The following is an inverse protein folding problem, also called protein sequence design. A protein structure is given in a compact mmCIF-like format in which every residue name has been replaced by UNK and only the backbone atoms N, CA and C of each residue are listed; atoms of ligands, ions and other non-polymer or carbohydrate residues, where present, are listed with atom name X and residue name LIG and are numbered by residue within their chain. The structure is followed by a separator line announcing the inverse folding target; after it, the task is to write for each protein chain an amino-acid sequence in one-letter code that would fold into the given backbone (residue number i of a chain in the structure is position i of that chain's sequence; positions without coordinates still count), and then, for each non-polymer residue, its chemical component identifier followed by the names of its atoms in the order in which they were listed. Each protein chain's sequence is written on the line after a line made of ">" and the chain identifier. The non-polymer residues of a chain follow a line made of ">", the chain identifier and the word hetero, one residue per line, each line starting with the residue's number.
data_IF_238634306056
#
_entry.id   IF_238634306056
#
_cell.length_a   1.000
_cell.length_b   1.000
_cell.length_c   1.000
_cell.angle_alpha   90.00
_cell.angle_beta   90.00
_cell.angle_gamma   90.00
#
_symmetry.space_group_name_H-M   'P 1'
#
loop_
_entity.id
_entity.type
_entity.pdbx_description
1 polymer ?
#
# COMPACT_ATOMS: atom_id res chain seq x y z
N UNK A 1 -16.35 40.81 63.39
CA UNK A 1 -15.93 40.15 64.40
C UNK A 1 -16.56 38.92 63.80
N UNK A 2 -15.65 37.48 63.58
CA UNK A 2 -14.49 36.99 64.01
C UNK A 2 -13.96 35.82 63.12
N UNK A 3 -12.85 35.75 62.59
CA UNK A 3 -12.52 34.52 62.03
C UNK A 3 -12.28 33.49 62.90
N UNK A 4 -12.73 32.10 62.42
CA UNK A 4 -11.53 31.33 62.76
C UNK A 4 -12.19 29.85 62.04
N UNK A 5 -10.89 29.00 61.57
CA UNK A 5 -10.99 27.65 61.03
C UNK A 5 -11.36 26.61 61.81
N UNK A 6 -11.98 25.53 61.12
CA UNK A 6 -11.59 24.15 60.98
C UNK A 6 -11.94 23.09 59.94
N UNK A 7 -10.74 22.49 59.71
CA UNK A 7 -10.81 21.39 58.37
C UNK A 7 -10.95 20.00 59.25
N UNK A 8 -11.80 19.44 58.59
CA UNK A 8 -11.80 17.76 58.44
C UNK A 8 -11.74 16.93 56.95
N UNK A 9 -10.92 16.12 56.41
CA UNK A 9 -11.38 15.68 55.65
C UNK A 9 -12.51 14.08 56.10
N UNK A 10 -13.36 13.78 55.29
CA UNK A 10 -13.85 12.03 54.75
C UNK A 10 -13.48 11.63 53.83
N UNK A 11 -13.47 10.79 53.55
CA UNK A 11 -12.91 9.81 52.00
C UNK A 11 -14.73 9.02 52.01
N UNK A 12 -14.86 9.36 50.52
CA UNK A 12 -15.90 9.47 49.68
C UNK A 12 -15.65 8.31 48.73
N UNK A 13 -15.27 6.88 48.91
CA UNK A 13 -15.03 5.78 47.88
C UNK A 13 -17.11 5.79 47.28
N UNK A 14 -16.52 5.54 46.25
CA UNK A 14 -18.09 5.27 45.48
C UNK A 14 -17.03 4.25 44.80
N UNK A 15 -18.43 3.37 45.20
CA UNK A 15 -18.18 1.90 44.74
C UNK A 15 -19.35 2.15 43.08
N UNK A 16 -18.70 2.10 42.07
CA UNK A 16 -19.70 2.28 40.73
C UNK A 16 -20.38 0.47 40.59
N UNK A 17 -21.28 -0.13 41.19
CA UNK A 17 -22.30 -0.99 40.88
C UNK A 17 -22.41 -1.09 39.29
N UNK A 18 -22.73 -1.93 38.62
CA UNK A 18 -22.82 -1.51 37.14
C UNK A 18 -24.37 -2.36 37.21
N UNK A 19 -25.11 -1.30 35.79
CA UNK A 19 -26.14 -1.76 36.25
C UNK A 19 -26.28 -2.28 34.40
N UNK A 20 -26.95 -3.55 34.26
CA UNK A 20 -27.42 -4.31 33.11
C UNK A 20 -28.74 -4.24 32.53
N UNK A 21 -28.67 -4.00 31.19
CA UNK A 21 -30.33 -4.45 30.33
C UNK A 21 -29.90 -4.37 29.66
N UNK A 22 -30.33 -5.55 28.76
CA UNK A 22 -31.42 -6.60 28.87
C UNK A 22 -31.54 -6.04 26.84
N UNK A 23 -31.35 -7.11 25.84
CA UNK A 23 -31.87 -7.65 25.23
C UNK A 23 -32.45 -7.25 24.00
N UNK A 24 -31.92 -6.89 22.61
CA UNK A 24 -32.76 -7.38 21.67
C UNK A 24 -33.32 -6.57 20.42
N UNK A 25 -32.10 -6.54 19.23
CA UNK A 25 -32.44 -6.00 18.08
C UNK A 25 -32.04 -6.50 16.99
N UNK A 26 -32.09 -7.22 15.90
CA UNK A 26 -31.66 -7.92 14.99
C UNK A 26 -30.49 -6.99 13.74
N UNK A 27 -29.78 -7.52 13.14
CA UNK A 27 -29.12 -6.87 12.11
C UNK A 27 -27.77 -5.94 13.41
N UNK A 28 -26.81 -6.95 13.57
CA UNK A 28 -25.49 -6.07 13.49
C UNK A 28 -24.16 -7.36 13.56
N UNK A 29 -23.10 -7.28 12.06
CA UNK A 29 -22.35 -8.06 11.90
C UNK A 29 -21.26 -8.01 12.51
N UNK A 30 -20.71 -9.01 12.86
CA UNK A 30 -19.39 -9.40 13.74
C UNK A 30 -18.32 -8.30 14.01
N UNK A 31 -18.35 -7.48 14.42
CA UNK A 31 -17.45 -6.60 14.29
C UNK A 31 -16.76 -7.06 15.91
N UNK A 32 -15.40 -7.67 15.52
CA UNK A 32 -14.60 -8.18 16.83
C UNK A 32 -14.22 -7.03 17.93
N UNK A 33 -14.19 -7.23 19.37
CA UNK A 33 -14.00 -6.88 20.18
C UNK A 33 -12.97 -5.78 19.91
N UNK A 34 -11.71 -5.77 18.58
CA UNK A 34 -10.57 -4.71 17.92
C UNK A 34 -10.90 -4.08 17.02
N UNK A 35 -11.80 -4.54 16.12
CA UNK A 35 -11.93 -4.36 14.85
C UNK A 35 -10.57 -4.33 13.94
N UNK A 36 -9.96 -5.31 14.20
CA UNK A 36 -8.97 -6.00 13.54
C UNK A 36 -9.20 -7.56 13.52
N UNK A 37 -8.67 -7.95 12.10
CA UNK A 37 -9.20 -9.13 11.67
C UNK A 37 -7.92 -10.01 12.32
N UNK A 38 -8.25 -11.08 12.54
CA UNK A 38 -7.00 -12.54 13.12
C UNK A 38 -7.56 -13.77 12.07
N UNK A 39 -6.96 -14.43 12.22
CA UNK A 39 -6.65 -15.14 10.96
C UNK A 39 -7.90 -16.56 11.44
N UNK A 40 -8.32 -16.17 12.96
CA UNK A 40 -9.70 -17.17 13.69
C UNK A 40 -11.17 -16.59 12.90
N UNK A 41 -11.16 -15.66 12.75
CA UNK A 41 -12.91 -14.81 12.14
C UNK A 41 -12.77 -15.12 10.77
N UNK A 42 -14.22 -15.41 10.43
CA UNK A 42 -14.86 -15.78 9.57
C UNK A 42 -15.17 -15.15 8.36
N UNK A 43 -14.79 -15.60 7.21
CA UNK A 43 -15.15 -14.84 6.03
C UNK A 43 -17.03 -15.41 5.70
N UNK A 44 -17.98 -14.02 5.72
CA UNK A 44 -18.97 -14.27 5.97
C UNK A 44 -20.00 -13.99 4.45
N UNK A 45 -19.50 -13.48 3.60
CA UNK A 45 -19.61 -13.10 2.35
C UNK A 45 -18.15 -12.83 1.60
N UNK A 46 -18.58 -12.31 0.41
CA UNK A 46 -17.71 -11.74 -0.71
C UNK A 46 -17.38 -10.38 -0.16
N UNK A 47 -18.82 -9.50 0.52
CA UNK A 47 -19.15 -8.14 1.02
C UNK A 47 -17.93 -7.85 2.46
N UNK A 48 -17.57 -9.25 2.76
CA UNK A 48 -16.53 -9.61 4.07
C UNK A 48 -15.26 -7.52 4.21
N UNK A 49 -15.45 -7.22 4.80
CA UNK A 49 -14.57 -6.07 4.81
C UNK A 49 -13.13 -6.76 5.53
N UNK A 50 -12.31 -6.70 4.61
CA UNK A 50 -11.33 -7.02 6.12
C UNK A 50 -10.33 -6.12 6.41
N UNK A 51 -10.37 -5.93 7.65
CA UNK A 51 -9.66 -4.94 8.65
C UNK A 51 -8.05 -5.31 9.15
N UNK A 52 -7.10 -4.88 7.90
CA UNK A 52 -5.62 -5.57 7.97
C UNK A 52 -4.76 -4.58 8.93
N UNK A 53 -3.86 -5.07 9.82
CA UNK A 53 -3.08 -4.64 10.48
C UNK A 53 -2.11 -4.06 10.14
N UNK A 54 -1.65 -2.55 10.05
CA UNK A 54 -0.04 -2.09 9.72
C UNK A 54 0.42 -2.07 10.44
N UNK A 55 1.54 -2.01 10.46
CA UNK A 55 2.83 -1.69 11.04
C UNK A 55 3.96 -0.99 10.57
N UNK A 56 4.20 0.07 10.93
CA UNK A 56 5.44 1.08 10.43
C UNK A 56 7.08 1.04 11.60
N UNK A 57 7.69 -0.11 10.43
CA UNK A 57 9.09 -0.17 11.11
C UNK A 57 9.70 1.14 10.78
N UNK A 58 9.88 2.47 11.47
CA UNK A 58 10.86 3.65 10.87
C UNK A 58 12.00 4.08 11.72
N UNK A 59 13.33 3.50 10.56
CA UNK A 59 14.52 3.29 11.47
C UNK A 59 15.35 4.77 11.28
N UNK A 60 15.47 4.95 12.03
CA UNK A 60 16.47 6.27 12.16
C UNK A 60 17.76 6.07 12.99
N UNK A 61 18.41 7.12 12.74
CA UNK A 61 20.17 7.46 13.24
C UNK A 61 19.98 8.30 14.53
N UNK A 62 19.13 9.16 14.05
CA UNK A 62 19.28 10.80 15.14
C UNK A 62 17.93 11.20 15.05
N UNK A 63 17.02 11.17 16.34
CA UNK A 63 15.84 11.80 16.53
C UNK A 63 15.38 13.10 16.22
N UNK A 64 16.06 14.02 16.01
CA UNK A 64 16.40 15.26 15.59
C UNK A 64 16.04 15.27 14.06
N UNK A 65 16.27 14.10 13.18
CA UNK A 65 16.61 13.98 12.10
C UNK A 65 15.38 13.83 11.22
N UNK A 66 14.13 15.32 11.06
CA UNK A 66 12.34 14.97 10.60
C UNK A 66 12.33 14.07 9.62
N UNK A 67 13.39 13.83 8.51
CA UNK A 67 13.52 13.04 7.49
C UNK A 67 13.76 11.41 7.49
N UNK A 68 14.43 11.46 9.07
CA UNK A 68 14.17 9.58 9.10
C UNK A 68 13.29 9.32 10.45
N UNK A 69 13.46 10.48 11.26
CA UNK A 69 12.45 10.85 12.56
C UNK A 69 10.97 10.78 12.20
N UNK A 70 10.19 10.00 11.27
CA UNK A 70 9.15 10.62 10.83
C UNK A 70 7.71 10.64 12.28
N UNK A 71 7.23 11.67 12.65
CA UNK A 71 6.00 11.81 13.35
C UNK A 71 4.97 11.17 13.15
N UNK A 72 4.56 10.20 14.31
CA UNK A 72 3.71 8.80 14.07
C UNK A 72 1.89 9.33 13.56
N UNK A 73 1.68 10.71 13.68
CA UNK A 73 0.89 11.41 13.39
C UNK A 73 0.69 11.52 11.74
N UNK A 74 1.87 11.27 11.05
CA UNK A 74 1.79 11.48 9.58
C UNK A 74 1.74 10.03 9.45
N UNK A 75 1.90 8.86 9.98
CA UNK A 75 1.31 7.45 9.43
C UNK A 75 -0.07 6.81 9.38
N UNK A 76 -0.89 7.82 9.96
CA UNK A 76 -2.46 7.88 10.57
C UNK A 76 -2.55 8.63 9.17
N UNK A 77 -2.16 9.61 8.99
CA UNK A 77 -2.79 10.62 7.99
C UNK A 77 -2.48 9.48 6.69
N UNK A 78 -1.72 9.39 6.32
CA UNK A 78 -1.14 7.89 5.33
C UNK A 78 -2.08 6.92 4.95
N UNK A 79 -2.49 6.21 6.35
CA UNK A 79 -3.51 5.05 5.78
C UNK A 79 -4.93 5.85 5.91
N UNK A 80 -5.37 7.21 6.41
CA UNK A 80 -6.77 7.56 6.40
C UNK A 80 -6.84 7.75 4.39
N UNK A 81 -5.32 8.49 4.11
CA UNK A 81 -5.79 8.60 2.79
C UNK A 81 -5.82 7.41 1.89
N UNK A 82 -4.87 6.08 2.33
CA UNK A 82 -5.06 5.44 1.45
C UNK A 82 -6.22 4.64 1.60
N UNK A 83 -7.02 4.33 2.65
CA UNK A 83 -8.19 3.68 2.94
C UNK A 83 -9.23 4.29 2.04
N UNK A 84 -8.85 5.79 1.55
CA UNK A 84 -10.02 6.72 0.73
C UNK A 84 -9.61 6.22 -0.30
N UNK A 85 -8.68 6.04 -1.35
CA UNK A 85 -8.49 5.31 -2.22
C UNK A 85 -9.08 3.83 -2.69
N UNK A 86 -8.75 3.36 -1.05
CA UNK A 86 -9.12 1.62 -1.55
C UNK A 86 -10.64 1.51 -1.62
N UNK A 87 -11.56 2.34 -0.51
CA UNK A 87 -13.03 2.56 -0.66
C UNK A 87 -13.39 2.79 -1.71
N UNK A 88 -12.92 3.24 -2.89
CA UNK A 88 -13.13 3.46 -4.24
C UNK A 88 -14.20 4.79 -4.58
N UNK A 89 -14.60 5.30 -5.41
CA UNK A 89 -15.35 6.18 -6.20
C UNK A 89 -15.01 7.64 -4.87
N UNK A 90 -13.95 7.92 -4.31
CA UNK A 90 -13.78 9.03 -3.48
C UNK A 90 -13.17 10.06 -4.38
N UNK A 91 -12.63 9.89 -5.36
CA UNK A 91 -11.69 11.34 -6.23
C UNK A 91 -11.61 11.13 -7.65
N UNK A 92 -11.98 10.17 -8.62
CA UNK A 92 -12.43 9.88 -9.47
C UNK A 92 -13.96 10.77 -9.71
N UNK A 93 -14.54 11.20 -9.19
CA UNK A 93 -15.70 12.48 -9.77
C UNK A 93 -15.36 13.34 -10.52
N UNK A 94 -16.36 13.24 -11.89
CA UNK A 94 -16.07 14.38 -12.83
C UNK A 94 -15.06 14.10 -14.01
N UNK A 95 -14.31 12.56 -13.51
CA UNK A 95 -13.61 11.91 -14.77
C UNK A 95 -14.62 10.90 -15.92
N UNK A 96 -14.32 11.09 -16.89
CA UNK A 96 -14.68 10.56 -17.72
C UNK A 96 -14.34 8.75 -18.33
N UNK A 97 -14.66 8.20 -17.07
CA UNK A 97 -14.10 6.58 -16.60
C UNK A 97 -14.76 6.20 -15.72
N UNK A 98 -14.31 5.00 -15.76
CA UNK A 98 -15.68 3.78 -15.13
C UNK A 98 -14.98 4.60 -13.52
N UNK A 99 -16.31 4.01 -12.83
CA UNK A 99 -15.68 4.19 -11.02
C UNK A 99 -14.77 3.68 -10.66
N UNK A 100 -13.66 3.64 -9.91
CA UNK A 100 -13.19 2.53 -8.69
C UNK A 100 -14.04 1.89 -7.78
N UNK A 101 -13.46 0.56 -7.85
CA UNK A 101 -13.92 -0.55 -7.23
C UNK A 101 -14.17 -0.48 -5.60
N UNK A 102 -14.77 -0.46 -4.73
CA UNK A 102 -14.57 -0.62 -3.67
C UNK A 102 -14.24 -2.25 -3.03
N UNK A 103 -13.04 -1.94 -2.36
CA UNK A 103 -12.13 -3.21 -2.51
C UNK A 103 -12.11 -4.28 -1.20
N UNK A 104 -13.14 -3.33 -0.20
CA UNK A 104 -13.79 -4.09 1.06
C UNK A 104 -12.54 -4.38 2.01
N UNK A 105 -11.39 -3.55 1.74
CA UNK A 105 -10.50 -3.07 2.50
C UNK A 105 -10.36 -1.95 3.62
N UNK A 106 -10.06 -2.29 4.78
CA UNK A 106 -9.52 -0.99 5.49
C UNK A 106 -8.24 -1.72 6.27
N UNK A 107 -7.18 -0.90 6.13
CA UNK A 107 -5.93 -0.81 6.77
C UNK A 107 -6.25 -0.24 7.68
N UNK A 108 -5.26 -0.69 9.16
CA UNK A 108 -5.63 -0.53 10.44
C UNK A 108 -4.19 0.41 11.04
N UNK A 109 -4.01 1.06 11.35
CA UNK A 109 -2.56 0.75 12.57
C UNK A 109 -2.94 -0.10 13.83
N UNK A 110 -1.55 -1.17 13.62
CA UNK A 110 -1.77 -1.64 14.89
C UNK A 110 -1.90 -1.27 16.51
N UNK A 111 -2.92 -2.15 17.17
CA UNK A 111 -2.81 -1.36 18.42
C UNK A 111 -2.20 -2.23 19.34
N UNK A 112 -2.09 -3.37 19.07
CA UNK A 112 -1.43 -4.74 20.04
C UNK A 112 0.01 -4.77 19.36
N UNK A 113 0.63 -5.27 19.69
CA UNK A 113 2.48 -6.28 19.54
C UNK A 113 1.97 -7.90 19.39
N UNK A 114 2.65 -8.71 18.89
CA UNK A 114 2.51 -9.87 18.61
C UNK A 114 2.19 -10.68 19.91
N UNK A 115 2.67 -10.10 20.96
CA UNK A 115 2.11 -11.17 22.14
C UNK A 115 0.79 -10.57 22.71
N UNK A 116 -0.28 -9.71 21.96
CA UNK A 116 -1.01 -9.50 21.76
C UNK A 116 -1.58 -7.96 22.61
N UNK A 117 0.14 -7.79 23.65
CA UNK A 117 0.42 -6.63 24.66
C UNK A 117 -0.23 -5.09 23.99
N UNK A 118 -0.65 -4.03 24.23
CA UNK A 118 -0.71 -2.62 23.74
C UNK A 118 0.63 -1.87 23.34
N UNK A 119 0.38 -1.58 22.17
CA UNK A 119 1.67 -0.64 21.76
C UNK A 119 1.32 0.92 22.41
N UNK A 120 2.57 1.07 22.51
CA UNK A 120 2.59 2.59 22.95
C UNK A 120 2.48 4.04 22.04
N UNK A 121 2.85 3.67 20.53
CA UNK A 121 2.46 4.50 19.46
C UNK A 121 1.61 3.35 18.61
N UNK A 122 -0.07 3.33 18.64
CA UNK A 122 -0.49 2.56 17.48
C UNK A 122 0.32 2.79 16.04
N UNK A 123 0.43 1.64 15.02
CA UNK A 123 1.37 0.80 14.20
C UNK A 123 2.44 1.74 14.07
N UNK A 124 3.19 2.47 15.23
CA UNK A 124 4.40 2.54 14.75
C UNK A 124 5.60 2.28 16.10
N UNK A 125 5.89 1.81 15.28
CA UNK A 125 7.98 1.40 15.77
C UNK A 125 9.00 2.14 15.26
N UNK A 126 9.74 3.04 16.45
CA UNK A 126 10.72 3.66 16.32
C UNK A 126 12.06 2.61 16.12
N UNK A 127 12.83 2.04 15.47
CA UNK A 127 14.01 1.63 15.39
C UNK A 127 15.52 2.03 15.46
N UNK A 128 15.95 2.37 15.98
CA UNK A 128 17.03 2.61 16.33
C UNK A 128 18.55 2.22 15.37
N UNK A 129 19.20 2.71 14.14
CA UNK A 129 20.33 2.50 13.66
C UNK A 129 21.03 2.90 13.31
N UNK A 130 22.64 2.38 13.08
CA UNK A 130 23.88 3.62 13.07
C UNK A 130 23.69 3.34 11.16
N UNK A 131 23.12 2.86 10.34
CA UNK A 131 22.69 3.53 9.31
C UNK A 131 22.10 4.16 8.58
N UNK A 132 22.56 5.44 7.83
CA UNK A 132 21.82 6.66 7.45
C UNK A 132 20.37 6.49 6.77
N UNK A 133 20.90 5.17 5.38
CA UNK A 133 20.73 4.76 4.01
C UNK A 133 20.41 3.56 4.26
N UNK A 134 19.55 2.81 3.65
CA UNK A 134 19.67 1.04 3.18
C UNK A 134 19.13 0.90 1.92
N UNK A 135 20.30 -0.03 1.39
CA UNK A 135 19.45 -0.63 -0.57
C UNK A 135 18.37 -1.61 -0.02
N UNK A 136 17.49 -1.36 -0.60
CA UNK A 136 15.73 -1.46 -0.11
C UNK A 136 15.64 -2.96 -0.91
N UNK A 137 16.09 -3.16 -1.93
CA UNK A 137 16.48 -4.65 -2.39
C UNK A 137 17.38 -5.89 -1.21
N UNK A 138 18.64 -5.35 -1.13
CA UNK A 138 19.42 -5.65 -0.48
C UNK A 138 18.58 -6.08 1.15
N UNK A 139 18.02 -5.52 1.59
CA UNK A 139 17.42 -5.45 2.80
C UNK A 139 16.09 -6.48 2.55
N UNK A 140 15.41 -6.43 1.83
CA UNK A 140 14.32 -7.18 1.28
C UNK A 140 14.55 -9.14 0.87
N UNK A 141 16.00 -8.32 0.55
CA UNK A 141 16.64 -9.84 0.24
C UNK A 141 17.11 -10.85 1.32
N UNK A 142 17.46 -9.85 2.59
CA UNK A 142 18.33 -10.60 3.01
C UNK A 142 17.93 -11.28 4.83
N UNK A 143 17.22 -12.12 4.91
CA UNK A 143 17.25 -13.11 6.12
C UNK A 143 16.73 -12.32 7.56
N UNK A 144 18.12 -11.95 7.67
CA UNK A 144 18.67 -11.35 8.72
C UNK A 144 17.49 -10.36 9.05
N UNK A 145 17.29 -9.63 7.66
CA UNK A 145 16.30 -8.15 8.48
C UNK A 145 14.97 -8.83 8.78
N UNK A 146 14.47 -9.71 8.87
CA UNK A 146 13.48 -10.78 9.09
C UNK A 146 13.06 -10.08 10.88
N UNK A 147 14.66 -10.03 11.47
CA UNK A 147 14.27 -9.67 12.94
C UNK A 147 13.43 -8.35 13.45
N UNK A 148 13.09 -7.38 12.36
CA UNK A 148 12.49 -6.12 12.03
C UNK A 148 11.11 -6.14 11.99
N UNK A 149 10.70 -7.89 11.64
CA UNK A 149 9.22 -7.54 10.88
C UNK A 149 8.57 -8.56 11.98
N UNK A 150 7.13 -7.95 11.91
CA UNK A 150 6.36 -8.85 13.18
C UNK A 150 5.62 -9.80 12.02
N UNK A 151 5.11 -11.11 12.73
CA UNK A 151 4.62 -12.17 12.27
C UNK A 151 3.73 -12.02 10.65
N UNK A 152 3.89 -11.95 9.89
CA UNK A 152 3.41 -11.50 8.32
C UNK A 152 2.32 -11.74 8.54
N UNK A 153 1.13 -13.13 9.13
CA UNK A 153 -0.18 -13.95 8.91
C UNK A 153 -0.78 -13.03 9.71
N UNK A 154 -0.05 -12.20 10.83
CA UNK A 154 -0.80 -11.30 11.94
C UNK A 154 -0.91 -9.73 11.41
N UNK A 155 0.49 -9.08 10.61
CA UNK A 155 0.55 -7.56 10.46
C UNK A 155 0.99 -7.64 8.60
N UNK A 156 0.58 -6.61 8.10
CA UNK A 156 1.44 -5.56 6.94
C UNK A 156 2.63 -5.10 7.38
N UNK A 157 3.55 -5.57 7.53
CA UNK A 157 4.98 -4.63 7.71
C UNK A 157 5.57 -3.83 6.71
N UNK A 158 5.34 -2.69 7.01
CA UNK A 158 5.85 -1.16 6.26
C UNK A 158 7.26 -0.61 6.81
N UNK A 159 7.91 -0.88 6.34
CA UNK A 159 9.55 -0.62 6.65
C UNK A 159 9.92 0.81 6.19
N UNK A 160 10.08 1.63 7.06
CA UNK A 160 10.09 3.10 6.73
C UNK A 160 12.15 3.49 7.19
N UNK A 161 12.43 3.33 5.78
CA UNK A 161 13.88 4.33 5.44
C UNK A 161 14.23 5.02 4.85
N UNK A 162 15.85 5.63 4.92
CA UNK A 162 15.84 6.67 3.63
C UNK A 162 16.88 5.38 2.59
N UNK A 163 16.09 5.35 1.38
CA UNK A 163 17.03 4.83 0.55
C UNK A 163 17.89 5.20 -0.54
N UNK A 164 19.34 4.17 -0.30
CA UNK A 164 20.17 4.26 -1.10
C UNK A 164 20.01 4.77 -2.50
N UNK A 165 20.49 5.97 -3.25
CA UNK A 165 20.73 5.96 -4.69
C UNK A 165 21.01 4.65 -4.93
N UNK A 166 20.72 4.03 -6.39
CA UNK A 166 21.00 3.23 -7.12
C UNK A 166 21.25 3.81 -8.35
N UNK A 167 20.52 4.99 -8.60
CA UNK A 167 20.82 5.99 -10.18
C UNK A 167 20.87 7.30 -9.81
N UNK A 168 21.85 7.57 -9.92
CA UNK A 168 21.97 9.80 -10.17
C UNK A 168 20.93 10.68 -10.35
N UNK A 169 20.05 10.35 -11.77
CA UNK A 169 18.75 10.71 -12.43
C UNK A 169 17.43 10.11 -12.13
N UNK A 170 17.39 8.77 -11.34
CA UNK A 170 15.96 8.32 -10.64
C UNK A 170 16.23 8.42 -8.94
N UNK A 171 15.00 8.03 -8.55
CA UNK A 171 14.86 7.84 -6.86
C UNK A 171 13.67 6.78 -6.97
N UNK A 172 14.19 6.02 -6.03
CA UNK A 172 12.68 4.95 -5.67
C UNK A 172 11.86 5.68 -4.32
N UNK A 173 10.44 5.67 -4.68
CA UNK A 173 9.60 5.89 -3.17
C UNK A 173 9.51 4.68 -2.54
N UNK A 174 9.17 3.83 -3.09
CA UNK A 174 8.93 2.50 -2.62
C UNK A 174 8.80 0.74 -3.25
N UNK A 175 8.73 -0.05 -2.74
CA UNK A 175 8.85 -1.18 -3.08
C UNK A 175 8.21 -2.21 -2.49
N UNK A 176 7.79 -3.37 -2.98
CA UNK A 176 6.72 -4.12 -2.66
C UNK A 176 6.86 -5.65 -2.59
N UNK A 177 7.14 -6.60 -1.62
CA UNK A 177 7.07 -8.07 -2.22
C UNK A 177 5.70 -8.26 -2.99
N UNK A 178 5.69 -9.07 -3.86
CA UNK A 178 4.78 -10.05 -4.43
C UNK A 178 4.15 -10.99 -3.82
N UNK A 179 3.06 -11.22 -3.29
CA UNK A 179 2.56 -12.66 -2.74
C UNK A 179 2.41 -14.02 -3.68
N UNK A 180 2.21 -15.11 -3.39
CA UNK A 180 2.36 -16.11 -3.27
C UNK A 180 0.74 -17.20 -3.60
N UNK A 181 1.26 -17.86 -4.58
CA UNK A 181 -0.15 -18.89 -4.74
C UNK A 181 0.51 -20.45 -3.95
N UNK A 182 -0.22 -20.80 -3.62
CA UNK A 182 -0.05 -22.16 -3.12
C UNK A 182 -0.78 -23.85 -3.41
N UNK A 183 0.59 -24.75 -3.62
CA UNK A 183 -0.75 -25.70 -4.09
C UNK A 183 -1.51 -26.19 -2.99
N UNK A 184 -3.11 -26.81 -3.91
CA UNK A 184 -4.17 -27.10 -3.26
C UNK A 184 -5.72 -25.86 -3.32
N UNK A 185 -4.91 -24.75 -2.80
CA UNK A 185 -5.90 -23.96 -3.09
C UNK A 185 -6.14 -23.25 -4.89
N UNK A 186 -6.91 -22.45 -5.40
CA UNK A 186 -7.33 -21.55 -6.62
C UNK A 186 -5.49 -21.35 -6.98
N UNK A 187 -5.28 -21.07 -8.17
CA UNK A 187 -3.93 -20.68 -8.69
C UNK A 187 -4.46 -19.21 -9.33
N UNK A 188 -3.38 -18.17 -8.79
CA UNK A 188 -3.20 -16.91 -9.29
C UNK A 188 -2.32 -16.32 -10.23
N UNK A 189 -2.85 -16.59 -11.60
CA UNK A 189 -1.89 -16.31 -12.34
C UNK A 189 -0.52 -15.29 -12.55
N UNK A 190 0.14 -15.33 -12.71
CA UNK A 190 1.61 -14.49 -12.76
C UNK A 190 2.39 -14.54 -11.13
N UNK A 191 1.17 -15.42 -9.96
CA UNK A 191 1.94 -15.42 -9.05
C UNK A 191 2.65 -16.39 -8.87
N UNK A 192 4.17 -15.83 -7.74
CA UNK A 192 4.81 -17.92 -7.82
C UNK A 192 4.53 -18.17 -6.73
N UNK A 193 4.61 -19.77 -7.45
CA UNK A 193 4.15 -20.91 -6.28
C UNK A 193 5.39 -21.35 -5.03
N UNK A 194 4.87 -20.54 -4.16
CA UNK A 194 4.81 -21.41 -2.66
C UNK A 194 5.02 -22.76 -2.55
N UNK A 195 4.81 -23.62 -3.37
CA UNK A 195 4.14 -25.09 -3.40
C UNK A 195 3.28 -25.80 -2.43
N UNK A 196 3.54 -26.05 -1.00
CA UNK A 196 2.87 -26.40 0.20
C UNK A 196 2.76 -25.56 1.06
N UNK A 197 3.34 -24.53 1.24
CA UNK A 197 3.35 -23.86 2.14
C UNK A 197 2.48 -23.60 2.96
N UNK A 198 2.60 -23.69 4.33
CA UNK A 198 1.30 -23.60 4.99
C UNK A 198 1.47 -22.46 5.31
N UNK A 199 -0.41 -21.92 5.36
CA UNK A 199 -0.63 -20.37 5.41
C UNK A 199 -0.55 -20.17 6.87
N UNK A 200 -0.42 -21.00 7.57
CA UNK A 200 -0.28 -19.91 9.31
C UNK A 200 1.66 -20.09 9.62
N UNK A 201 2.47 -20.13 8.46
CA UNK A 201 3.58 -20.34 9.07
C UNK A 201 4.23 -18.59 8.20
N UNK A 202 5.02 -18.36 9.16
CA UNK A 202 5.74 -16.86 8.76
C UNK A 202 6.91 -17.13 7.53
N UNK A 203 7.01 -15.96 7.27
CA UNK A 203 8.39 -16.37 6.58
C UNK A 203 9.66 -15.83 7.11
N UNK A 204 11.16 -16.77 7.02
CA UNK A 204 12.06 -16.25 7.61
C UNK A 204 12.90 -14.98 6.66
N UNK A 205 12.11 -14.41 5.63
CA UNK A 205 11.96 -12.95 5.31
C UNK A 205 11.71 -12.04 5.37
N UNK A 206 12.33 -10.70 5.43
CA UNK A 206 11.28 -10.12 6.25
C UNK A 206 9.17 -9.53 4.99
N UNK A 207 9.71 -10.21 4.20
CA UNK A 207 8.08 -10.04 3.21
C UNK A 207 7.56 -9.07 3.80
N UNK A 208 7.71 -8.11 3.38
CA UNK A 208 7.03 -6.86 3.72
C UNK A 208 7.11 -6.13 2.34
N UNK A 209 6.42 -4.57 2.62
CA UNK A 209 6.53 -2.81 1.68
C UNK A 209 7.83 -2.21 2.55
N UNK A 210 8.18 -1.56 1.56
CA UNK A 210 9.23 -0.71 1.99
C UNK A 210 8.82 0.66 1.45
N UNK A 211 8.94 1.99 2.34
CA UNK A 211 8.89 3.29 1.63
C UNK A 211 9.78 3.99 2.57
N UNK A 212 10.28 4.87 0.61
CA UNK A 212 11.94 5.53 0.89
C UNK A 212 11.36 6.83 1.89
N UNK A 213 12.05 6.84 3.49
CA UNK A 213 11.57 7.76 4.43
C UNK A 213 12.02 9.65 3.79
N UNK A 214 12.95 9.59 2.74
CA UNK A 214 12.89 10.86 2.27
C UNK A 214 11.76 11.58 1.65
N UNK A 215 10.50 10.53 0.77
CA UNK A 215 9.51 11.26 0.54
C UNK A 215 7.94 11.43 1.12
N UNK A 216 7.78 10.31 2.08
CA UNK A 216 7.04 10.60 3.41
C UNK A 216 6.03 11.99 3.77
N UNK A 217 7.13 12.61 3.77
CA UNK A 217 7.02 14.25 4.37
C UNK A 217 5.70 14.80 3.51
N UNK A 218 4.63 15.54 4.54
CA UNK A 218 3.61 16.04 3.84
C UNK A 218 4.04 17.06 2.79
N UNK A 219 5.30 17.69 2.35
CA UNK A 219 5.79 18.77 1.45
C UNK A 219 5.29 17.64 0.14
N UNK A 220 5.65 16.81 0.34
CA UNK A 220 5.30 15.58 -1.19
C UNK A 220 3.81 15.47 -1.63
N UNK A 221 2.72 15.45 -0.62
CA UNK A 221 1.47 15.46 -0.88
C UNK A 221 1.19 16.14 -1.70
N UNK A 222 0.24 16.07 -2.58
CA UNK A 222 -0.85 16.51 -3.57
C UNK A 222 -1.94 17.15 -2.69
N UNK A 223 -2.08 17.84 -3.10
CA UNK A 223 -3.63 19.12 -2.36
C UNK A 223 -5.06 18.46 -2.73
N UNK A 224 -5.15 16.90 -3.55
CA UNK A 224 -6.08 16.17 -3.51
C UNK A 224 -7.01 15.47 -1.85
N UNK A 225 -5.88 15.44 -1.02
CA UNK A 225 -6.40 15.11 -0.18
C UNK A 225 -7.30 15.86 1.40
N UNK A 226 -6.15 17.18 1.04
CA UNK A 226 -6.84 18.24 2.08
C UNK A 226 -7.85 18.97 1.39
N UNK A 227 -8.35 18.82 -0.10
CA UNK A 227 -9.58 20.11 -0.47
C UNK A 227 -10.41 19.26 -0.15
N UNK A 228 -11.55 19.72 -0.36
CA UNK A 228 -13.30 19.14 -0.32
C UNK A 228 -13.58 18.00 -1.47
N UNK A 229 -13.96 16.93 -1.18
CA UNK A 229 -14.04 15.72 -1.86
C UNK A 229 -14.97 15.93 -2.98
N UNK A 230 -15.77 16.20 -2.56
CA UNK A 230 -16.87 16.85 -3.55
C UNK A 230 -16.84 17.84 -4.47
N UNK A 231 -15.15 18.51 -4.13
CA UNK A 231 -14.87 19.56 -5.17
C UNK A 231 -13.68 19.17 -6.31
N UNK A 232 -13.24 17.96 -5.37
CA UNK A 232 -11.71 17.72 -6.10
C UNK A 232 -11.77 17.61 -7.46
N UNK A 233 -12.02 18.79 -8.31
CA UNK A 233 -11.88 19.02 -10.07
C UNK A 233 -10.23 20.00 -9.83
N UNK A 234 -10.12 20.55 -8.84
CA UNK A 234 -8.88 21.56 -9.38
C UNK A 234 -7.68 20.78 -8.00
N UNK A 235 -6.50 20.41 -7.75
CA UNK A 235 -5.30 19.91 -7.42
C UNK A 235 -4.14 20.05 -7.84
N UNK A 236 -3.32 20.20 -6.90
CA UNK A 236 -1.71 20.08 -7.51
C UNK A 236 -1.43 18.68 -7.28
N UNK A 237 -0.94 18.28 -8.15
CA UNK A 237 -0.39 16.65 -8.31
C UNK A 237 1.44 16.55 -8.03
N UNK A 238 1.61 15.75 -7.24
CA UNK A 238 2.63 15.36 -7.13
C UNK A 238 2.80 13.99 -7.32
N UNK A 239 4.56 13.76 -8.32
CA UNK A 239 4.70 12.95 -9.12
C UNK A 239 5.52 12.12 -7.29
N UNK A 240 5.98 12.70 -6.49
CA UNK A 240 6.37 11.81 -5.74
C UNK A 240 5.31 11.72 -4.12
N UNK A 241 3.88 11.69 -4.39
CA UNK A 241 2.89 11.92 -3.29
C UNK A 241 2.79 10.30 -2.45
N UNK A 242 3.13 10.49 -1.66
CA UNK A 242 3.41 9.11 -0.51
C UNK A 242 2.21 8.66 -0.49
N UNK A 243 1.32 9.04 -0.18
CA UNK A 243 -0.04 8.39 -0.19
C UNK A 243 -0.49 7.00 -1.40
N UNK A 244 -0.10 8.14 -2.64
CA UNK A 244 -0.48 7.20 -4.33
C UNK A 244 0.82 6.59 -4.18
N UNK A 245 1.81 6.25 -3.26
CA UNK A 245 3.06 5.45 -3.25
C UNK A 245 2.83 4.45 -2.27
N UNK A 246 2.31 4.62 -1.29
CA UNK A 246 1.70 3.45 0.01
C UNK A 246 0.96 2.83 -0.66
N UNK A 247 -0.41 3.48 -1.04
CA UNK A 247 -1.66 2.62 -1.95
C UNK A 247 -1.29 1.81 -3.19
N UNK A 248 -0.19 2.23 -3.76
CA UNK A 248 0.30 1.87 -4.93
C UNK A 248 1.03 0.60 -4.37
N UNK A 249 1.97 0.75 -3.35
CA UNK A 249 3.05 -0.76 -3.26
C UNK A 249 2.09 -1.71 -2.22
N UNK A 250 0.96 -1.22 -1.63
CA UNK A 250 0.15 -2.28 -0.97
C UNK A 250 -0.68 -3.08 -1.94
N UNK A 251 -0.86 -2.09 -2.96
CA UNK A 251 -1.65 -3.02 -4.20
C UNK A 251 -0.74 -4.61 -4.47
N UNK A 252 0.95 -4.07 -4.94
CA UNK A 252 1.69 -4.57 -4.89
C UNK A 252 1.56 -5.97 -4.28
N UNK A 253 2.05 -6.09 -2.90
CA UNK A 253 1.43 -6.52 -1.36
C UNK A 253 0.27 -7.38 -1.82
N UNK A 254 -0.99 -7.00 -2.58
CA UNK A 254 -1.97 -8.01 -2.50
C UNK A 254 -1.97 -8.39 -4.09
N UNK A 255 -0.88 -8.79 -4.44
CA UNK A 255 -0.88 -9.21 -5.51
C UNK A 255 -0.81 -8.41 -7.19
N UNK A 256 -1.21 -7.29 -7.21
CA UNK A 256 -1.54 -6.76 -8.43
C UNK A 256 0.18 -6.38 -9.21
N UNK A 257 -0.37 -6.01 -10.38
CA UNK A 257 1.00 -5.67 -10.84
C UNK A 257 0.72 -4.33 -11.88
N UNK A 258 1.97 -3.70 -12.61
CA UNK A 258 2.03 -2.84 -13.29
C UNK A 258 0.60 -2.84 -14.27
N UNK A 259 0.13 -1.53 -14.36
CA UNK A 259 -0.91 -1.06 -15.60
C UNK A 259 -0.05 -1.13 -17.25
N UNK A 260 1.08 -1.43 -16.93
CA UNK A 260 1.50 -1.08 -18.00
C UNK A 260 2.70 -2.21 -18.47
N UNK A 261 2.79 -2.81 -20.24
CA UNK A 261 3.80 -3.44 -20.37
C UNK A 261 4.89 -4.28 -19.63
N UNK A 262 5.69 -4.63 -19.12
CA UNK A 262 6.62 -5.65 -18.27
C UNK A 262 7.30 -6.58 -19.09
N UNK A 263 8.43 -6.70 -18.91
CA UNK A 263 9.18 -8.03 -18.82
C UNK A 263 10.05 -8.42 -17.80
N UNK A 264 10.20 -9.66 -17.33
CA UNK A 264 10.87 -10.04 -16.57
C UNK A 264 12.08 -10.40 -16.98
N UNK A 265 13.13 -9.72 -16.28
CA UNK A 265 14.91 -10.40 -16.23
C UNK A 265 14.89 -11.84 -15.17
N UNK A 266 16.43 -12.12 -16.06
CA UNK A 266 16.80 -13.56 -15.54
C UNK A 266 17.37 -13.68 -13.76
N UNK A 267 17.02 -12.70 -13.19
CA UNK A 267 16.94 -12.57 -12.00
C UNK A 267 15.94 -12.49 -11.13
N UNK A 268 14.55 -12.20 -11.77
CA UNK A 268 13.22 -12.23 -11.37
C UNK A 268 12.62 -10.81 -11.00
N UNK A 269 13.53 -9.98 -11.71
CA UNK A 269 13.47 -8.13 -11.91
C UNK A 269 12.37 -7.95 -13.02
N UNK A 270 11.18 -7.41 -12.72
CA UNK A 270 9.92 -6.67 -13.92
C UNK A 270 11.05 -5.74 -14.18
N UNK A 271 11.09 -5.12 -15.44
CA UNK A 271 11.02 -3.67 -16.38
C UNK A 271 10.30 -3.21 -17.19
N UNK A 272 10.16 -1.92 -18.04
CA UNK A 272 9.02 -1.63 -18.94
C UNK A 272 9.81 -2.45 -20.39
N UNK A 273 8.73 -3.18 -20.98
CA UNK A 273 9.09 -3.50 -21.96
C UNK A 273 8.68 -3.00 -22.94
N UNK A 274 9.58 -2.60 -24.55
CA UNK A 274 9.45 -2.32 -25.61
C UNK A 274 8.09 -2.54 -26.41
N UNK A 275 6.98 -2.75 -25.71
CA UNK A 275 5.97 -3.57 -26.17
C UNK A 275 4.86 -3.18 -25.84
N UNK A 276 3.27 -3.74 -26.00
CA UNK A 276 2.59 -2.82 -25.73
C UNK A 276 1.54 -4.81 -24.75
N UNK A 277 2.00 -5.46 -24.56
CA UNK A 277 1.44 -6.68 -24.18
C UNK A 277 0.74 -6.64 -22.88
N UNK A 278 -0.41 -7.05 -22.43
CA UNK A 278 -1.17 -7.03 -21.44
C UNK A 278 0.01 -8.28 -20.51
N UNK A 279 0.70 -7.64 -19.53
CA UNK A 279 1.24 -8.53 -18.27
C UNK A 279 0.86 -8.68 -16.85
N UNK A 280 0.32 -7.71 -16.86
CA UNK A 280 -0.47 -7.35 -15.43
C UNK A 280 -1.90 -8.26 -14.77
N UNK A 281 -2.11 -9.51 -15.58
CA UNK A 281 -3.36 -10.26 -15.51
C UNK A 281 -4.40 -9.70 -15.03
N UNK A 282 -4.75 -8.91 -15.50
CA UNK A 282 -6.78 -7.73 -15.52
C UNK A 282 -6.85 -7.31 -17.12
N UNK A 283 -7.48 -8.08 -18.07
CA UNK A 283 -7.80 -7.28 -19.07
C UNK A 283 -8.78 -6.22 -19.17
N UNK A 284 -9.23 -5.67 -18.08
CA UNK A 284 -10.20 -4.61 -18.27
C UNK A 284 -8.96 -3.27 -17.86
N UNK A 285 -7.58 -3.33 -17.72
CA UNK A 285 -6.55 -2.50 -17.42
C UNK A 285 -6.08 -2.12 -18.71
N UNK A 286 -6.03 -1.04 -20.03
CA UNK A 286 -5.49 -0.72 -20.98
C UNK A 286 -3.94 -1.15 -20.86
N UNK A 287 -3.08 -1.72 -20.90
CA UNK A 287 -2.01 -1.60 -21.06
C UNK A 287 -1.03 -0.83 -22.18
N UNK A 288 0.06 -0.29 -22.33
CA UNK A 288 0.39 0.33 -23.38
C UNK A 288 1.85 0.39 -23.13
N UNK A 289 2.70 1.11 -23.81
CA UNK A 289 4.44 1.06 -23.99
C UNK A 289 4.76 2.57 -23.16
N UNK A 290 5.04 2.06 -21.96
CA UNK A 290 5.63 2.73 -21.05
C UNK A 290 7.02 3.62 -21.62
N UNK A 291 8.04 2.86 -22.20
CA UNK A 291 9.19 3.45 -22.52
C UNK A 291 8.75 4.36 -23.82
N UNK A 292 8.02 4.11 -24.76
CA UNK A 292 7.70 5.16 -26.19
C UNK A 292 6.52 6.62 -25.52
N UNK A 293 6.37 6.00 -24.50
CA UNK A 293 5.26 7.12 -23.67
C UNK A 293 5.91 8.09 -22.91
N UNK A 294 6.94 7.14 -22.16
CA UNK A 294 7.94 8.08 -21.38
C UNK A 294 8.56 9.31 -22.58
N UNK A 295 9.98 8.63 -23.43
CA UNK A 295 9.54 9.68 -24.54
C UNK A 295 8.68 10.69 -25.31
N UNK A 296 8.01 10.50 -25.77
CA UNK A 296 7.11 11.30 -25.54
C UNK A 296 6.56 12.41 -25.03
N UNK A 297 6.68 12.41 -23.51
CA UNK A 297 6.65 12.81 -22.23
C UNK A 297 8.19 13.67 -22.22
N UNK A 298 8.84 13.54 -22.08
CA UNK A 298 10.23 14.43 -22.27
C UNK A 298 9.83 15.24 -23.30
N UNK A 299 9.35 14.68 -24.55
CA UNK A 299 9.52 16.08 -25.57
C UNK A 299 8.72 17.18 -25.55
N UNK A 300 7.79 16.61 -25.09
CA UNK A 300 6.46 17.47 -24.85
C UNK A 300 6.69 18.15 -24.05
N UNK A 301 6.94 18.12 -22.79
CA UNK A 301 7.80 19.22 -21.97
C UNK A 301 8.57 19.66 -22.30
N UNK A 302 10.16 19.13 -22.96
CA UNK A 302 10.71 19.95 -23.65
C UNK A 302 10.30 21.14 -24.29
N UNK A 303 10.03 20.48 -25.63
CA UNK A 303 9.29 21.79 -26.66
C UNK A 303 8.26 22.73 -25.60
N UNK A 304 7.27 22.37 -24.63
CA UNK A 304 6.53 23.74 -24.02
C UNK A 304 7.23 24.42 -23.44
N UNK A 305 8.35 23.98 -22.49
CA UNK A 305 9.44 24.82 -21.89
C UNK A 305 10.41 25.87 -22.35
N UNK A 306 10.77 24.98 -24.17
CA UNK A 306 11.54 26.21 -24.62
C UNK A 306 10.40 27.46 -25.26
N UNK A 307 8.88 27.63 -25.21
CA UNK A 307 8.00 28.50 -25.50
C UNK A 307 8.29 29.31 -24.51
N UNK A 308 7.75 28.53 -23.08
CA UNK A 308 7.70 29.13 -22.16
C UNK A 308 8.39 28.19 -20.69
N UNK A 309 9.32 28.66 -19.79
CA UNK A 309 9.85 28.37 -19.21
C UNK A 309 9.07 27.44 -17.81
N UNK A 310 8.19 28.52 -17.74
CA UNK A 310 7.49 28.25 -16.65
C UNK A 310 5.99 27.91 -17.02
N UNK A 311 6.19 27.31 -17.68
CA UNK A 311 4.59 26.38 -18.30
C UNK A 311 4.17 25.04 -17.04
N UNK A 312 2.68 25.84 -16.87
CA UNK A 312 2.14 24.75 -15.70
C UNK A 312 1.56 23.63 -16.92
N UNK A 313 1.63 22.17 -16.51
CA UNK A 313 0.82 21.34 -16.95
C UNK A 313 -0.28 21.09 -16.31
N UNK A 314 -1.59 20.26 -17.11
CA UNK A 314 -2.66 19.68 -16.35
C UNK A 314 -2.09 18.39 -16.77
N UNK A 315 -3.03 17.61 -15.26
CA UNK A 315 -2.76 16.03 -15.64
C UNK A 315 -3.36 15.48 -16.73
N UNK A 316 -4.57 16.15 -17.12
CA UNK A 316 -5.18 16.13 -18.16
C UNK A 316 -4.40 15.79 -20.00
N UNK A 317 -3.68 16.67 -19.85
CA UNK A 317 -2.40 16.73 -21.13
C UNK A 317 -1.98 15.49 -21.17
N UNK A 318 -1.15 15.34 -19.52
CA UNK A 318 -0.15 14.62 -19.27
C UNK A 318 -0.48 13.09 -19.25
N UNK A 319 -1.31 12.63 -18.54
CA UNK A 319 -1.96 11.04 -18.67
C UNK A 319 -2.62 10.69 -20.06
N UNK A 320 -2.76 11.15 -20.92
CA UNK A 320 -3.15 10.46 -22.22
C UNK A 320 -2.31 9.24 -22.60
N UNK A 321 -2.84 8.49 -22.80
CA UNK A 321 -2.35 7.32 -23.09
C UNK A 321 -3.18 6.65 -24.70
N UNK A 322 -2.39 6.06 -25.69
CA UNK A 322 -2.36 5.12 -26.58
C UNK A 322 -1.43 3.67 -26.75
N UNK A 323 -2.72 2.91 -27.73
CA UNK A 323 -2.14 2.00 -28.17
C UNK A 323 -2.39 1.30 -29.76
N UNK A 324 -1.79 0.40 -29.96
CA UNK A 324 -1.78 -0.18 -31.39
C UNK A 324 -2.91 -0.62 -31.72
N UNK A 325 -4.35 -0.64 -30.66
CA UNK A 325 -5.28 -1.06 -31.17
C UNK A 325 -6.03 0.03 -31.46
N UNK A 326 -5.50 1.35 -31.54
CA UNK A 326 -5.96 2.49 -31.49
C UNK A 326 -7.41 3.46 -30.10
N UNK A 327 -6.65 2.59 -29.28
CA UNK A 327 -7.83 2.87 -27.70
C UNK A 327 -7.03 4.09 -27.44
N UNK A 328 -7.38 5.17 -27.09
CA UNK A 328 -7.32 6.11 -25.96
C UNK A 328 -7.90 6.26 -24.76
N UNK A 329 -7.04 6.50 -23.80
CA UNK A 329 -7.65 6.98 -22.60
C UNK A 329 -6.84 7.69 -21.59
N UNK A 330 -7.78 8.64 -20.74
CA UNK A 330 -6.88 8.96 -19.76
C UNK A 330 -6.25 8.13 -18.16
N UNK A 331 -5.07 8.22 -18.34
CA UNK A 331 -4.48 7.00 -17.43
C UNK A 331 -5.01 7.40 -16.02
N UNK A 332 -5.87 6.51 -15.23
CA UNK A 332 -6.14 6.98 -13.57
C UNK A 332 -6.12 5.52 -12.54
N UNK A 333 -5.39 4.59 -13.30
CA UNK A 333 -4.95 3.31 -12.65
C UNK A 333 -3.97 3.45 -11.06
N UNK A 334 -3.99 3.14 -10.40
CA UNK A 334 -3.15 3.76 -9.12
C UNK A 334 -1.97 2.73 -9.55
N UNK A 335 -1.84 1.40 -10.16
CA UNK A 335 -0.83 0.31 -10.51
C UNK A 335 0.18 1.07 -11.98
N UNK A 336 -0.01 2.47 -12.45
CA UNK A 336 0.90 3.43 -13.03
C UNK A 336 2.16 3.73 -12.61
N UNK A 337 3.09 4.18 -13.31
CA UNK A 337 4.29 4.58 -13.09
C UNK A 337 4.67 5.72 -13.54
N UNK A 338 3.72 6.35 -14.36
CA UNK A 338 4.01 7.53 -15.70
C UNK A 338 2.78 8.62 -14.78
N UNK A 339 2.77 9.84 -15.00
CA UNK A 339 2.06 10.59 -14.87
C UNK A 339 0.50 10.05 -15.30
N UNK A 340 -0.08 10.23 -13.77
CA UNK A 340 -1.66 10.01 -14.28
C UNK A 340 -2.50 10.38 -13.00
N UNK A 341 -3.46 9.98 -13.16
CA UNK A 341 -4.45 10.55 -12.27
C UNK A 341 -4.50 9.16 -11.04
N UNK A 342 -3.65 8.65 -10.52
CA UNK A 342 -3.76 7.68 -9.46
C UNK A 342 -4.47 7.32 -8.54
N UNK A 343 -5.94 6.85 -9.09
CA UNK A 343 -7.15 7.30 -8.05
C UNK A 343 -8.15 5.94 -8.21
N UNK A 344 -7.75 4.89 -8.90
CA UNK A 344 -8.68 3.95 -9.60
C UNK A 344 -7.89 2.58 -9.59
N UNK A 345 -8.77 1.46 -8.80
CA UNK A 345 -8.67 -0.07 -9.03
C UNK A 345 -10.03 -0.53 -10.21
N UNK A 346 -9.54 -1.60 -10.41
CA UNK A 346 -10.95 -1.98 -11.86
C UNK A 346 -11.39 -3.23 -11.33
N UNK A 347 -12.14 -3.34 -11.68
CA UNK A 347 -12.73 -4.83 -11.31
C UNK A 347 -11.97 -6.10 -10.87
N UNK A 348 -11.33 -6.14 -12.06
CA UNK A 348 -10.28 -7.42 -11.97
C UNK A 348 -8.96 -7.21 -11.22
N UNK A 349 -8.75 -5.90 -10.80
CA UNK A 349 -7.79 -5.75 -10.35
C UNK A 349 -8.37 -5.86 -8.50
N UNK A 350 -9.67 -5.71 -8.13
CA UNK A 350 -10.05 -5.85 -7.28
C UNK A 350 -10.24 -7.56 -6.56
N UNK A 351 -11.26 -7.95 -7.62
CA UNK A 351 -11.08 -9.32 -7.56
C UNK A 351 -9.65 -10.48 -7.53
N UNK A 352 -8.59 -10.20 -8.08
CA UNK A 352 -7.37 -10.55 -7.92
C UNK A 352 -7.24 -10.33 -6.42
N UNK A 353 -6.75 -9.25 -5.80
CA UNK A 353 -6.37 -9.10 -4.53
C UNK A 353 -7.51 -9.39 -3.52
N UNK A 354 -8.37 -9.66 -3.71
CA UNK A 354 -9.44 -10.65 -2.99
C UNK A 354 -9.22 -12.06 -3.05
N UNK A 355 -8.59 -12.42 -4.45
CA UNK A 355 -8.04 -13.84 -4.33
C UNK A 355 -6.53 -14.23 -3.43
N UNK A 356 -5.62 -13.07 -3.36
CA UNK A 356 -4.37 -13.11 -2.99
C UNK A 356 -5.03 -12.97 -0.90
N UNK A 357 -5.92 -12.05 -0.24
CA UNK A 357 -6.43 -11.95 0.57
C UNK A 357 -7.05 -13.67 1.15
N UNK A 358 -7.43 -14.21 0.50
CA UNK A 358 -8.45 -15.40 0.25
C UNK A 358 -7.47 -16.92 0.08
N UNK A 359 -6.10 -16.59 -0.10
CA UNK A 359 -5.79 -18.11 -0.30
C UNK A 359 -4.20 -18.01 -0.72
N UNK A 360 -3.61 -17.11 -0.14
CA UNK A 360 -2.62 -16.72 -0.30
C UNK A 360 -1.67 -17.04 1.30
N UNK A 361 -0.73 -17.19 1.37
CA UNK A 361 0.32 -17.04 2.92
C UNK A 361 0.73 -15.56 3.27
N UNK A 362 1.43 -15.32 4.46
CA UNK A 362 1.47 -14.09 4.91
C UNK A 362 1.15 -12.98 4.59
N UNK A 363 -0.27 -13.46 4.98
CA UNK A 363 -1.27 -12.12 4.60
C UNK A 363 -2.53 -12.11 5.91
N UNK A 364 -2.28 -10.97 6.55
CA UNK A 364 -3.33 -10.90 7.25
C UNK A 364 -4.59 -11.42 7.37
N UNK A 365 -5.27 -11.07 8.13
CA UNK A 365 -7.27 -12.18 8.37
C UNK A 365 -7.35 -13.39 7.89
N UNK A 366 -9.06 -13.33 7.80
CA UNK A 366 -9.30 -14.77 7.35
C UNK A 366 -9.09 -15.90 6.53
N UNK A 367 -8.93 -16.63 6.07
CA UNK A 367 -8.48 -17.74 5.03
C UNK A 367 -9.93 -18.13 4.58
N UNK A 368 -10.21 -18.75 3.47
CA UNK A 368 -11.03 -19.24 2.52
C UNK A 368 -10.53 -20.96 2.83
N UNK A 369 -11.26 -21.16 3.09
CA UNK A 369 -11.54 -22.94 3.21
C UNK A 369 -11.06 -23.61 1.75
N UNK A 370 -10.42 -24.47 2.28
CA UNK A 370 -9.50 -24.83 0.96
C UNK A 370 -10.92 -26.19 0.13
N UNK A 371 -10.72 -26.10 -1.08
CA UNK A 371 -11.96 -26.65 -1.84
C UNK A 371 -11.29 -28.29 -1.80
N UNK A 372 -12.13 -29.35 -1.78
CA UNK A 372 -12.13 -30.62 -1.24
C UNK A 372 -11.65 -31.65 -2.51
N UNK A 373 -11.60 -30.91 -3.45
CA UNK A 373 -11.11 -31.77 -5.17
C UNK A 373 -10.09 -31.62 -5.39
N UNK A 374 -9.10 -31.43 -4.65
CA UNK A 374 -7.24 -31.73 -5.22
C UNK A 374 -6.43 -32.23 -4.10
N UNK A 375 -6.21 -33.26 -4.51
CA UNK A 375 -5.20 -34.59 -3.68
C UNK A 375 -3.54 -33.70 -3.07
N UNK A 376 -3.63 -33.93 -1.96
CA UNK A 376 -2.32 -33.42 -1.34
C UNK A 376 -1.06 -34.24 -1.62
N UNK A 377 -0.12 -33.06 -2.47
CA UNK A 377 0.85 -33.21 -2.88
C UNK A 377 1.42 -33.92 -1.67
N UNK A 378 2.43 -34.55 -0.95
CA UNK A 378 2.32 -35.26 0.53
C UNK A 378 3.65 -34.08 1.05
N UNK A 379 3.17 -33.01 2.01
CA UNK A 379 4.51 -32.58 2.47
C UNK A 379 5.69 -33.03 2.43
N UNK A 380 7.04 -31.88 1.54
CA UNK A 380 8.08 -32.77 1.79
C UNK A 380 8.96 -32.32 2.91
N UNK A 381 9.95 -33.21 3.56
CA UNK A 381 10.54 -32.81 4.86
C UNK A 381 11.51 -31.97 4.43
N UNK A 382 11.45 -31.08 3.18
CA UNK A 382 12.87 -29.91 3.14
C UNK A 382 11.73 -29.04 3.75
N UNK A 383 11.84 -27.83 4.69
CA UNK A 383 11.74 -26.74 5.25
C UNK A 383 11.02 -26.08 3.81
N UNK A 384 10.01 -25.44 2.96
CA UNK A 384 9.89 -25.25 2.22
C UNK A 384 9.90 -23.16 2.54
N UNK A 385 11.06 -22.88 2.29
CA UNK A 385 11.05 -21.46 1.92
C UNK A 385 10.76 -20.48 0.76
N UNK A 386 9.94 -19.85 1.10
CA UNK A 386 9.42 -19.17 -0.11
C UNK A 386 10.06 -18.39 -1.19
N UNK A 387 9.93 -18.80 -2.47
CA UNK A 387 10.96 -17.75 -3.58
C UNK A 387 10.89 -15.86 -3.29
N UNK A 388 12.05 -15.54 -2.78
CA UNK A 388 11.84 -13.89 -2.67
C UNK A 388 11.21 -13.43 -4.08
N UNK A 389 10.11 -12.46 -4.02
CA UNK A 389 9.54 -11.92 -5.30
C UNK A 389 9.32 -10.31 -4.84
N UNK A 390 9.21 -9.26 -5.44
CA UNK A 390 9.15 -7.95 -5.01
C UNK A 390 8.88 -7.97 -6.80
N UNK A 391 7.62 -6.03 -6.27
CA UNK A 391 7.52 -5.99 -7.95
C UNK A 391 8.96 -4.71 -7.72
N UNK A 392 8.84 -4.56 -8.90
CA UNK A 392 10.08 -3.63 -9.21
C UNK A 392 9.91 -2.31 -8.55
N UNK A 393 10.79 -1.82 -7.99
CA UNK A 393 10.39 -0.40 -7.51
C UNK A 393 9.76 1.05 -7.88
N UNK A 394 8.79 1.81 -7.41
CA UNK A 394 8.43 2.82 -7.92
C UNK A 394 9.76 4.19 -8.15
N UNK A 395 10.31 3.79 -9.17
CA UNK A 395 11.58 4.69 -9.75
C UNK A 395 10.92 5.78 -10.50
N UNK A 396 10.54 7.14 -10.05
CA UNK A 396 10.56 8.18 -10.66
C UNK A 396 12.16 9.27 -11.61
N UNK A 397 12.08 9.97 -11.96
CA UNK A 397 13.32 10.69 -12.57
C UNK A 397 13.22 11.79 -11.51
N UNK A 398 14.18 12.36 -10.66
CA UNK A 398 14.71 13.42 -9.58
C UNK A 398 13.71 15.00 -10.38
N UNK A 399 14.31 15.05 -11.96
CA UNK A 399 13.89 16.22 -12.74
C UNK A 399 12.28 16.40 -12.76
N UNK A 400 12.10 14.95 -12.24
CA UNK A 400 9.88 15.70 -12.89
C UNK A 400 9.53 15.95 -11.51
N UNK A 401 10.23 15.43 -10.32
CA UNK A 401 10.19 16.02 -8.91
C UNK A 401 10.15 17.31 -8.36
N UNK A 402 11.33 17.78 -9.47
CA UNK A 402 11.42 19.26 -8.78
C UNK A 402 11.68 20.64 -10.01
N UNK A 403 11.18 19.97 -10.98
CA UNK A 403 10.55 20.92 -12.07
C UNK A 403 9.51 20.91 -12.90
N UNK A 404 8.63 20.04 -12.55
CA UNK A 404 7.35 20.14 -13.65
C UNK A 404 5.99 20.87 -12.36
N UNK A 405 5.61 21.41 -12.67
CA UNK A 405 4.32 21.93 -11.86
C UNK A 405 3.18 21.39 -12.78
N UNK A 406 2.56 20.66 -12.38
CA UNK A 406 1.51 19.54 -12.71
C UNK A 406 0.24 20.02 -11.96
N UNK A 407 -1.12 20.75 -12.78
CA UNK A 407 -2.61 20.90 -11.50
C UNK A 407 -3.34 20.07 -12.53
N UNK A 408 -4.16 19.75 -11.82
CA UNK A 408 -5.69 19.11 -12.03
C UNK A 408 -6.38 20.48 -12.45
N UNK A 409 -7.14 21.17 -13.90
CA UNK A 409 -8.14 21.63 -13.94
C UNK A 409 -9.42 21.18 -14.08
N UNK A 410 -10.15 22.28 -13.89
CA UNK A 410 -11.47 21.51 -14.84
C UNK A 410 -11.58 22.04 -16.19
#
# INVERSE_FOLDING_TARGET
>A
MRQFLYLALAVCALVFTGCKDSEGSIDDPYVTENGQDRDSDIITGDDYVYHLPVIFHVFYNDSKDTLQYIPAIRFRELIDHVNELYAGNVYNQQLDTVASENLHVQFELAEKDENGKRIAIPGVEYIKTTEKEFDCEKFMKDKNCAKYTWNQNDYINVMVYAFKKTDENSTTLGISHLPYEVGGYPQIDGLSNGKNYPLNKPSKFPYCVSLNALYVNKKYEGTRYTIRKDTVTNYEYNTADPNATLAHELGHYLGLYHAFAETTKKDGQSEPADNEDDTDYCTDTPSYNRIKYGTWLNEYIEKAKAIKKDTTFTVKALCKRTNSSGKEWEADNLMDYSICYSMRFTPEQAYRMRQVLYYSPLMPGPKKKRPETRTWAPATDEEPDLPIVYAKEHAIKIKDIRNITVVRKK
#
